data_IF_925194035356
#
_entry.id   IF_925194035356
#
_cell.length_a   1.000
_cell.length_b   1.000
_cell.length_c   1.000
_cell.angle_alpha   90.00
_cell.angle_beta   90.00
_cell.angle_gamma   90.00
#
_symmetry.space_group_name_H-M   'P 1'
#
loop_
_entity.id
_entity.type
_entity.pdbx_description
1 polymer ?
#
# COMPACT_ATOMS: atom_id res chain seq x y z
N UNK A 1 5.37 19.30 0.64
CA UNK A 1 6.14 19.24 1.31
C UNK A 1 5.41 19.10 3.09
N UNK A 2 4.62 18.39 2.85
CA UNK A 2 3.71 18.35 4.36
C UNK A 2 3.03 16.54 4.26
N UNK A 3 3.67 16.12 3.36
CA UNK A 3 2.97 14.48 4.11
C UNK A 3 3.57 13.99 4.93
N UNK A 4 2.52 13.34 5.20
CA UNK A 4 2.25 12.16 6.65
C UNK A 4 1.82 10.99 6.42
N UNK A 5 2.90 10.12 7.03
CA UNK A 5 2.57 8.32 6.56
C UNK A 5 1.12 8.35 7.43
N UNK A 6 0.42 7.39 6.63
CA UNK A 6 -0.95 6.76 7.31
C UNK A 6 -0.65 5.26 7.86
N UNK A 7 -0.77 5.13 9.00
CA UNK A 7 -0.68 3.43 9.69
C UNK A 7 -1.57 2.68 9.27
N UNK A 8 -2.74 2.86 9.00
CA UNK A 8 -3.98 2.05 8.43
C UNK A 8 -4.24 2.78 7.14
N UNK A 9 -5.15 2.17 6.34
CA UNK A 9 -5.64 2.80 5.35
C UNK A 9 -6.87 1.73 4.38
N UNK A 10 -7.74 2.12 3.87
CA UNK A 10 -8.62 1.43 2.79
C UNK A 10 -7.97 1.13 1.65
N UNK A 11 -8.52 -0.20 0.67
CA UNK A 11 -7.59 -0.02 -0.46
C UNK A 11 -8.43 1.29 -1.20
N UNK A 12 -9.50 1.43 -1.06
CA UNK A 12 -10.36 3.06 -1.40
C UNK A 12 -9.46 3.94 -1.54
N UNK A 13 -9.34 4.58 -0.40
CA UNK A 13 -8.18 5.31 0.09
C UNK A 13 -6.78 5.41 -0.38
N UNK A 14 -5.72 4.36 -0.59
CA UNK A 14 -5.10 4.10 -1.46
C UNK A 14 -5.33 4.18 -2.95
N UNK A 15 -6.37 3.94 -3.57
CA UNK A 15 -6.95 3.80 -5.08
C UNK A 15 -6.84 5.74 -5.47
N UNK A 16 -7.34 6.27 -4.30
CA UNK A 16 -7.81 7.89 -4.32
C UNK A 16 -6.26 8.16 -4.30
N UNK A 17 -5.33 7.85 -3.96
CA UNK A 17 -3.92 8.43 -4.18
C UNK A 17 -2.95 8.11 -5.40
N UNK A 18 -3.27 6.71 -5.90
CA UNK A 18 -2.14 6.59 -6.66
C UNK A 18 -3.16 6.45 -8.19
N UNK A 19 -4.22 6.51 -8.28
CA UNK A 19 -5.22 6.47 -9.66
C UNK A 19 -5.40 5.10 -9.48
N UNK A 20 -6.89 4.80 -10.15
CA UNK A 20 -7.04 2.91 -10.57
C UNK A 20 -6.95 3.13 -11.68
N UNK A 21 -5.99 1.98 -12.18
CA UNK A 21 -6.09 1.06 -13.57
C UNK A 21 -5.83 2.23 -14.25
N UNK A 22 -5.15 3.32 -13.84
CA UNK A 22 -4.06 4.42 -14.65
C UNK A 22 -3.12 4.44 -14.84
N UNK A 23 -1.90 3.99 -15.80
CA UNK A 23 -0.91 3.81 -16.51
C UNK A 23 0.11 4.69 -15.96
N UNK A 24 1.01 4.84 -14.63
CA UNK A 24 1.97 5.42 -14.82
C UNK A 24 2.77 6.32 -16.43
N UNK A 25 2.71 7.83 -16.22
CA UNK A 25 3.42 8.00 -17.54
C UNK A 25 4.90 7.64 -17.23
N UNK A 26 5.81 7.44 -18.27
CA UNK A 26 7.03 6.99 -18.69
C UNK A 26 8.27 7.99 -18.02
N UNK A 27 8.59 7.38 -16.77
CA UNK A 27 9.37 8.24 -15.83
C UNK A 27 8.91 8.47 -14.58
N UNK A 28 7.39 8.58 -14.30
CA UNK A 28 6.44 8.94 -13.24
C UNK A 28 6.66 7.54 -12.26
N UNK A 29 7.34 7.82 -10.79
CA UNK A 29 7.18 6.91 -9.83
C UNK A 29 6.16 7.05 -8.79
N UNK A 30 5.71 6.09 -8.15
CA UNK A 30 4.66 5.95 -6.89
C UNK A 30 4.98 4.77 -6.01
N UNK A 31 4.89 5.17 -4.99
CA UNK A 31 5.61 4.04 -3.97
C UNK A 31 5.02 2.59 -4.51
N UNK A 32 3.33 2.70 -4.63
CA UNK A 32 2.65 1.34 -5.28
C UNK A 32 1.91 2.00 -6.42
N UNK A 33 2.23 0.88 -7.30
CA UNK A 33 1.68 0.84 -8.63
C UNK A 33 -0.04 0.88 -8.96
N UNK A 34 -0.75 1.89 -9.37
CA UNK A 34 -2.13 1.83 -9.61
C UNK A 34 -2.68 0.39 -10.42
N UNK A 35 -2.13 -0.04 -11.07
CA UNK A 35 -2.31 -1.13 -11.65
C UNK A 35 -2.61 -2.54 -10.77
N UNK A 36 -1.15 -2.53 -9.66
CA UNK A 36 -1.50 -3.40 -9.04
C UNK A 36 -2.91 -3.61 -7.46
N UNK A 37 -2.84 -1.65 -7.15
CA UNK A 37 -4.17 -1.25 -6.37
C UNK A 37 -5.41 -1.79 -6.91
N UNK A 38 -5.37 -1.62 -8.10
CA UNK A 38 -6.52 -2.18 -9.05
C UNK A 38 -7.19 -3.93 -8.56
N UNK A 39 -5.91 -4.55 -9.17
CA UNK A 39 -6.13 -5.64 -8.84
C UNK A 39 -6.11 -6.43 -7.45
N UNK A 40 -5.41 -5.88 -6.10
CA UNK A 40 -5.79 -6.23 -5.22
C UNK A 40 -6.88 -6.10 -4.55
N UNK A 41 -7.58 -4.69 -4.72
CA UNK A 41 -9.38 -4.42 -4.49
C UNK A 41 -9.86 -5.17 -5.20
N UNK A 42 -9.81 -5.84 -6.36
CA UNK A 42 -10.76 -6.81 -7.13
C UNK A 42 -10.43 -8.16 -6.72
N UNK A 43 -9.51 -8.54 -5.66
CA UNK A 43 -8.74 -9.29 -5.34
C UNK A 43 -9.49 -9.93 -3.98
N UNK A 44 -9.44 -8.84 -3.19
CA UNK A 44 -10.02 -8.16 -1.95
C UNK A 44 -8.99 -9.11 -0.66
N UNK A 45 -7.78 -8.20 -1.46
CA UNK A 45 -6.28 -8.52 -1.20
C UNK A 45 -5.56 -7.73 -0.07
N UNK A 46 -5.43 -7.59 1.05
CA UNK A 46 -4.72 -6.97 2.22
C UNK A 46 -3.68 -6.58 1.87
N UNK A 47 -3.04 -5.36 2.01
CA UNK A 47 -1.45 -5.52 1.47
C UNK A 47 -0.36 -4.45 2.26
N UNK A 48 0.48 -4.71 2.95
CA UNK A 48 1.46 -3.79 3.54
C UNK A 48 2.25 -3.21 3.02
N UNK A 49 2.43 -1.94 3.21
CA UNK A 49 3.45 -1.05 2.77
C UNK A 49 4.59 -0.69 3.85
N UNK A 50 6.08 -1.02 3.77
CA UNK A 50 7.14 -1.09 4.35
C UNK A 50 8.24 -0.58 4.06
N UNK A 51 9.21 0.07 4.93
CA UNK A 51 10.61 -0.02 4.37
C UNK A 51 11.76 -1.46 4.81
N UNK A 52 11.53 -2.09 2.77
CA UNK A 52 12.00 -3.02 3.31
C UNK A 52 13.86 -3.21 3.30
N UNK A 53 13.79 -1.98 3.46
CA UNK A 53 15.74 -2.08 3.98
C UNK A 53 15.55 -2.70 5.53
N UNK A 54 14.97 -2.69 6.40
CA UNK A 54 14.44 -3.36 7.89
C UNK A 54 13.26 -4.24 7.89
N UNK A 55 13.89 -5.45 7.18
CA UNK A 55 13.74 -6.71 7.75
C UNK A 55 12.77 -6.91 8.78
N UNK A 56 12.78 -6.87 10.00
CA UNK A 56 12.39 -6.67 11.38
C UNK A 56 10.62 -6.35 11.11
N UNK A 57 10.30 -5.31 10.35
CA UNK A 57 9.51 -5.01 9.96
C UNK A 57 8.87 -6.02 9.16
N UNK A 58 8.88 -6.46 7.82
CA UNK A 58 8.33 -7.57 7.39
C UNK A 58 8.21 -8.87 8.39
N UNK A 59 9.04 -9.04 9.09
CA UNK A 59 8.70 -10.33 10.29
C UNK A 59 7.30 -10.05 11.17
N UNK A 60 7.45 -8.73 11.75
CA UNK A 60 6.34 -8.02 12.35
C UNK A 60 4.92 -8.10 11.45
N UNK A 61 4.55 -7.75 10.45
CA UNK A 61 4.07 -7.82 9.42
C UNK A 61 3.42 -9.26 9.20
N UNK A 62 4.15 -9.95 8.70
CA UNK A 62 3.87 -11.68 8.31
C UNK A 62 3.42 -12.14 9.83
N UNK A 63 3.51 -11.97 10.89
CA UNK A 63 3.33 -12.57 12.63
C UNK A 63 1.64 -11.44 12.89
N UNK A 64 1.20 -10.47 12.01
CA UNK A 64 -0.05 -9.38 12.71
C UNK A 64 0.38 -8.75 13.90
N UNK A 65 1.78 -8.59 13.87
CA UNK A 65 2.10 -7.58 15.39
C UNK A 65 2.22 -6.75 14.88
N UNK A 66 2.73 -5.54 15.77
CA UNK A 66 2.46 -3.83 15.14
C UNK A 66 4.47 -3.88 14.73
N UNK A 67 4.12 -2.85 13.35
CA UNK A 67 4.92 -2.58 12.97
C UNK A 67 5.02 -1.39 12.00
N UNK A 68 6.62 -0.60 11.65
CA UNK A 68 6.21 0.30 11.37
C UNK A 68 6.04 0.62 10.05
N UNK A 69 4.46 1.23 9.26
CA UNK A 69 4.45 0.87 8.14
C UNK A 69 2.66 1.72 7.85
N UNK A 70 2.23 0.81 6.84
CA UNK A 70 0.94 0.84 6.41
C UNK A 70 0.15 -0.12 6.34
N UNK A 71 -0.78 -0.25 7.10
CA UNK A 71 -1.66 -1.60 6.59
C UNK A 71 -2.63 -1.05 5.82
N UNK A 72 -3.18 -1.29 4.95
CA UNK A 72 -4.01 -1.42 3.73
C UNK A 72 -5.12 -2.56 3.87
N UNK A 73 -6.67 -2.04 4.42
CA UNK A 73 -7.60 -3.21 4.13
C UNK A 73 -7.87 -3.48 3.09
N UNK A 74 -8.36 -4.41 2.36
CA UNK A 74 -9.75 -4.70 1.71
C UNK A 74 -10.96 -4.62 1.78
N UNK A 75 -11.77 -4.05 1.00
CA UNK A 75 -13.32 -4.13 1.56
C UNK A 75 -13.63 -5.68 1.80
N UNK A 76 -13.04 -6.10 2.48
CA UNK A 76 -13.81 -7.83 3.22
C UNK A 76 -14.75 -7.55 3.86
#
# INVERSE_FOLDING_TARGET
ENAQAFSEMTIDELAAITGIDEALAPGASSVVDPIAVGHAKRGAIDLVVLDGRDLSRLEAALEGKAFDGTLVRSNR
#
